data_IF_169875206105
#
_entry.id   IF_169875206105
#
_cell.length_a   1.000
_cell.length_b   1.000
_cell.length_c   1.000
_cell.angle_alpha   90.00
_cell.angle_beta   90.00
_cell.angle_gamma   90.00
#
_symmetry.space_group_name_H-M   'P 1'
#
loop_
_entity.id
_entity.type
_entity.pdbx_description
1 polymer ?
#
# COMPACT_ATOMS: atom_id res chain seq x y z
N UNK A 1 -5.33 17.80 61.68
CA UNK A 1 -4.08 17.39 61.48
C UNK A 1 -4.52 16.08 60.89
N UNK A 2 -5.22 15.31 59.68
CA UNK A 2 -4.15 15.52 58.56
C UNK A 2 -4.69 15.18 57.39
N UNK A 3 -5.99 15.82 57.17
CA UNK A 3 -6.78 15.65 56.13
C UNK A 3 -6.23 16.51 55.07
N UNK A 4 -5.11 17.39 54.88
CA UNK A 4 -3.92 17.15 54.10
C UNK A 4 -3.08 16.23 53.38
N UNK A 5 -3.22 14.81 54.08
CA UNK A 5 -2.11 14.19 53.64
C UNK A 5 -3.10 13.24 52.24
N UNK A 6 -4.50 13.37 52.66
CA UNK A 6 -5.43 12.57 51.37
C UNK A 6 -5.41 13.63 49.85
N UNK A 7 -5.52 14.69 50.02
CA UNK A 7 -5.19 15.69 49.29
C UNK A 7 -3.71 15.60 48.19
N UNK A 8 -2.92 15.31 48.74
CA UNK A 8 -1.89 15.46 47.98
C UNK A 8 -1.50 13.76 47.57
N UNK A 9 -2.27 12.76 47.55
CA UNK A 9 -2.94 11.71 46.88
C UNK A 9 -3.44 11.62 45.76
N UNK A 10 -4.45 12.50 45.72
CA UNK A 10 -5.43 12.54 44.63
C UNK A 10 -4.84 13.60 43.82
N UNK A 11 -3.97 14.42 43.94
CA UNK A 11 -3.41 15.50 42.94
C UNK A 11 -2.18 15.32 42.10
N UNK A 12 -1.56 13.73 42.90
CA UNK A 12 -0.23 12.78 42.38
C UNK A 12 -0.69 12.03 41.23
N UNK A 13 -2.08 11.46 41.11
CA UNK A 13 -2.14 10.48 39.94
C UNK A 13 -2.75 11.00 39.10
N UNK A 14 -3.69 12.73 38.97
CA UNK A 14 -4.17 13.25 38.22
C UNK A 14 -2.80 14.05 36.78
N UNK A 15 -1.44 14.04 37.22
CA UNK A 15 -0.52 14.29 36.45
C UNK A 15 -0.19 13.32 35.30
N UNK A 16 0.05 11.98 35.72
CA UNK A 16 0.58 11.19 34.84
C UNK A 16 -0.41 10.55 33.77
N UNK A 17 -1.86 11.13 34.11
CA UNK A 17 -2.26 10.95 32.64
C UNK A 17 -2.02 11.59 31.51
N UNK A 18 -1.72 12.68 31.53
CA UNK A 18 -0.90 13.51 30.55
C UNK A 18 -0.03 13.04 29.72
N UNK A 19 1.18 12.19 30.07
CA UNK A 19 2.13 11.53 29.55
C UNK A 19 2.17 10.55 28.61
N UNK A 20 1.27 10.10 27.92
CA UNK A 20 0.83 8.97 27.39
C UNK A 20 0.44 10.08 25.80
N UNK A 21 1.22 9.83 24.71
CA UNK A 21 0.79 10.53 23.54
C UNK A 21 0.10 9.09 23.26
N UNK A 22 -1.28 9.46 23.37
CA UNK A 22 -2.51 9.01 22.95
C UNK A 22 -1.99 8.98 21.44
N UNK A 23 -0.78 8.05 20.18
CA UNK A 23 -0.61 7.67 18.95
C UNK A 23 -2.84 7.71 19.06
N UNK A 24 -3.45 8.76 18.55
CA UNK A 24 -4.56 8.86 18.08
C UNK A 24 -4.07 8.04 16.39
N UNK A 25 -4.67 7.29 16.55
CA UNK A 25 -4.27 6.11 14.87
C UNK A 25 -5.59 7.46 13.94
N UNK A 26 -4.67 7.93 13.66
CA UNK A 26 -4.67 9.14 12.52
C UNK A 26 -4.35 8.08 11.55
N UNK A 27 -6.07 7.16 11.14
CA UNK A 27 -5.68 6.63 9.85
C UNK A 27 -4.87 6.87 8.71
N UNK A 28 -3.52 6.54 8.90
CA UNK A 28 -2.78 6.15 8.12
C UNK A 28 -3.42 5.07 7.01
N UNK A 29 -4.50 5.16 6.46
CA UNK A 29 -4.92 4.81 5.62
C UNK A 29 -4.69 5.90 3.96
N UNK A 30 -3.76 6.05 4.45
CA UNK A 30 -2.89 6.44 2.49
C UNK A 30 -2.57 5.26 2.13
N UNK A 31 -3.81 4.66 2.06
CA UNK A 31 -4.80 3.64 0.85
C UNK A 31 -3.59 4.46 -0.25
N UNK A 32 -3.13 3.50 -1.16
CA UNK A 32 -2.35 4.15 -2.45
C UNK A 32 -3.18 4.83 -4.05
N UNK A 33 -3.15 5.85 -3.74
CA UNK A 33 -3.34 6.55 -5.03
C UNK A 33 -3.64 5.73 -6.09
N UNK A 34 -5.28 5.85 -6.02
CA UNK A 34 -6.29 5.28 -7.56
C UNK A 34 -6.21 5.60 -8.56
N UNK A 35 -5.03 6.94 -8.83
CA UNK A 35 -4.95 7.36 -10.16
C UNK A 35 -4.71 6.23 -11.46
N UNK A 36 -5.55 6.45 -12.37
CA UNK A 36 -5.57 4.74 -13.32
C UNK A 36 -3.24 4.95 -14.01
N UNK A 37 -2.40 5.92 -13.54
CA UNK A 37 -1.36 5.77 -14.20
C UNK A 37 -0.65 4.40 -13.45
N UNK A 38 0.79 4.03 -14.34
CA UNK A 38 1.24 2.60 -13.87
C UNK A 38 2.50 2.86 -12.45
N UNK A 39 2.57 4.75 -12.63
CA UNK A 39 3.07 4.99 -11.51
C UNK A 39 2.85 4.75 -9.86
N UNK A 40 0.82 5.30 -10.07
CA UNK A 40 0.15 4.99 -8.56
C UNK A 40 0.51 3.42 -8.41
N UNK A 41 -0.38 2.75 -9.17
CA UNK A 41 -0.15 1.23 -9.46
C UNK A 41 1.49 0.79 -8.91
N UNK A 42 2.40 1.10 -9.54
CA UNK A 42 4.03 1.16 -8.87
C UNK A 42 3.94 1.26 -7.59
N UNK A 43 3.18 2.28 -7.18
CA UNK A 43 3.01 2.67 -5.46
C UNK A 43 1.93 1.80 -4.82
N UNK A 44 1.39 1.13 -5.05
CA UNK A 44 0.18 -0.15 -4.68
C UNK A 44 1.41 -0.98 -4.32
N UNK A 45 2.12 -1.41 -4.92
CA UNK A 45 3.19 -2.57 -5.05
C UNK A 45 4.24 -2.93 -3.82
N UNK A 46 4.44 -0.84 -3.86
CA UNK A 46 5.59 -1.14 -2.72
C UNK A 46 4.81 -0.96 -1.53
N UNK A 47 3.58 -0.24 -0.93
CA UNK A 47 2.76 0.03 -0.16
C UNK A 47 2.33 -1.52 0.52
N UNK A 48 1.85 -2.33 -0.25
CA UNK A 48 1.35 -3.60 -0.02
C UNK A 48 2.66 -4.33 0.56
N UNK A 49 3.78 -4.20 -0.23
CA UNK A 49 5.06 -4.79 0.23
C UNK A 49 5.42 -4.88 1.85
N UNK A 50 5.55 -3.22 1.56
CA UNK A 50 5.94 -2.93 3.32
C UNK A 50 5.22 -3.33 4.28
N UNK A 51 3.40 -3.58 3.68
CA UNK A 51 2.36 -3.81 4.82
C UNK A 51 2.60 -4.98 5.17
N UNK A 52 3.26 -5.67 4.50
CA UNK A 52 3.61 -7.04 4.27
C UNK A 52 2.25 -8.53 3.81
N UNK A 53 1.54 -7.42 3.00
CA UNK A 53 0.61 -7.71 2.04
C UNK A 53 1.97 -8.63 0.79
N UNK A 54 2.43 -8.43 0.77
CA UNK A 54 3.55 -9.20 -0.15
C UNK A 54 4.74 -9.97 0.66
N UNK A 55 4.78 -11.30 0.60
CA UNK A 55 5.90 -11.57 1.63
C UNK A 55 7.01 -12.45 0.54
N UNK A 56 6.90 -12.24 -0.56
CA UNK A 56 8.28 -12.11 -1.08
C UNK A 56 9.23 -11.13 -2.02
N UNK A 57 9.98 -11.13 -1.24
CA UNK A 57 10.54 -10.16 -1.61
C UNK A 57 11.12 -9.87 -3.80
N UNK A 58 11.83 -11.25 -3.95
CA UNK A 58 11.68 -11.65 -5.30
C UNK A 58 10.71 -11.54 -6.20
N UNK A 59 9.21 -11.72 -5.59
CA UNK A 59 8.16 -11.55 -6.07
C UNK A 59 8.31 -9.50 -6.55
N UNK A 60 8.24 -8.87 -5.44
CA UNK A 60 8.27 -7.85 -5.38
C UNK A 60 8.94 -7.01 -6.50
N UNK A 61 10.65 -7.41 -6.18
CA UNK A 61 11.13 -7.17 -7.70
C UNK A 61 10.86 -7.34 -8.60
N UNK A 62 10.44 -8.41 -8.89
CA UNK A 62 9.57 -8.96 -10.35
C UNK A 62 8.29 -8.48 -11.05
N UNK A 63 7.67 -7.95 -9.93
CA UNK A 63 6.48 -6.74 -9.95
C UNK A 63 6.93 -5.44 -10.35
N UNK A 64 7.84 -5.38 -9.39
CA UNK A 64 7.91 -3.80 -9.97
C UNK A 64 8.99 -3.76 -11.23
N UNK A 65 9.64 -4.62 -11.58
CA UNK A 65 10.45 -4.10 -12.97
C UNK A 65 9.45 -4.59 -14.51
N UNK A 66 8.47 -5.64 -13.77
CA UNK A 66 7.12 -5.37 -15.13
C UNK A 66 6.34 -3.84 -14.99
N UNK A 67 6.35 -3.29 -14.11
CA UNK A 67 5.61 -2.14 -13.86
C UNK A 67 6.53 -0.84 -14.53
N UNK A 68 7.89 -0.80 -13.98
CA UNK A 68 8.88 -0.17 -14.79
C UNK A 68 9.23 -0.65 -16.39
N UNK A 69 9.33 -1.82 -16.71
CA UNK A 69 9.05 -2.04 -18.23
C UNK A 69 7.82 -1.40 -18.76
N UNK A 70 6.89 -1.70 -18.42
CA UNK A 70 5.25 -0.68 -18.66
C UNK A 70 5.56 0.81 -18.68
N UNK A 71 5.66 1.46 -18.04
CA UNK A 71 6.46 2.97 -18.05
C UNK A 71 7.75 3.06 -18.85
N UNK A 72 8.35 2.60 -18.79
CA UNK A 72 9.35 3.13 -20.11
C UNK A 72 8.92 2.91 -21.52
N UNK A 73 8.22 1.84 -22.21
CA UNK A 73 6.67 1.61 -23.50
C UNK A 73 6.24 3.15 -22.95
N UNK A 74 5.47 2.87 -22.08
CA UNK A 74 4.99 4.53 -22.56
C UNK A 74 5.54 5.56 -22.78
N UNK A 75 6.46 6.10 -21.91
CA UNK A 75 7.69 6.79 -22.40
C UNK A 75 8.26 7.21 -23.69
N UNK A 76 8.04 6.17 -24.34
CA UNK A 76 8.51 5.99 -25.99
C UNK A 76 7.44 6.00 -26.58
N UNK A 77 6.48 6.33 -26.35
CA UNK A 77 4.25 5.97 -27.16
C UNK A 77 4.61 4.89 -27.33
N UNK A 78 4.79 3.42 -26.71
CA UNK A 78 4.79 2.12 -27.35
C UNK A 78 3.54 1.81 -26.49
N UNK A 79 2.22 2.61 -26.41
CA UNK A 79 1.12 2.05 -25.81
C UNK A 79 0.54 0.47 -25.93
N UNK A 80 0.69 0.27 -26.61
CA UNK A 80 0.41 -1.83 -27.01
C UNK A 80 1.40 -2.16 -26.37
N UNK A 81 2.87 -1.83 -26.06
CA UNK A 81 3.23 -2.78 -25.56
C UNK A 81 3.69 -2.06 -23.86
N UNK A 82 3.01 -1.18 -23.21
CA UNK A 82 2.92 -1.31 -21.66
C UNK A 82 1.60 -1.84 -21.55
N UNK A 83 0.70 -1.50 -22.47
CA UNK A 83 -0.57 -2.66 -21.66
C UNK A 83 -0.21 -4.13 -22.20
N UNK A 84 0.60 -4.75 -22.77
CA UNK A 84 1.18 -6.07 -23.02
C UNK A 84 2.07 -6.40 -21.41
N UNK A 85 2.72 -5.58 -20.72
CA UNK A 85 3.29 -5.37 -19.92
C UNK A 85 2.48 -5.48 -18.49
N UNK A 86 1.45 -4.28 -18.57
CA UNK A 86 0.28 -4.52 -17.44
C UNK A 86 -0.33 -6.16 -17.77
N UNK A 87 -0.64 -6.47 -18.42
CA UNK A 87 -1.40 -8.04 -18.54
C UNK A 87 -0.59 -8.90 -17.97
N UNK A 88 0.40 -9.13 -18.71
CA UNK A 88 1.34 -9.98 -17.75
C UNK A 88 2.12 -9.91 -16.17
N UNK A 89 2.09 -8.51 -15.44
CA UNK A 89 1.70 -7.69 -14.16
C UNK A 89 0.48 -8.94 -13.58
N UNK A 90 -0.60 -8.93 -14.38
CA UNK A 90 -1.87 -9.32 -13.82
C UNK A 90 -1.92 -10.61 -13.47
N UNK A 91 -1.25 -11.50 -14.86
CA UNK A 91 -1.34 -12.72 -14.62
C UNK A 91 -0.04 -13.01 -13.29
N UNK A 92 0.41 -12.39 -12.72
CA UNK A 92 1.66 -12.68 -12.10
C UNK A 92 0.90 -12.64 -10.64
N UNK A 93 0.09 -11.74 -10.67
CA UNK A 93 -0.41 -11.50 -9.52
C UNK A 93 -1.45 -12.02 -9.19
N UNK A 94 -2.48 -12.87 -10.29
CA UNK A 94 -3.40 -13.68 -10.17
C UNK A 94 -2.53 -14.86 -9.71
N UNK A 95 -1.46 -15.25 -10.46
CA UNK A 95 -0.72 -16.56 -10.02
C UNK A 95 0.05 -16.77 -8.96
N UNK A 96 -0.28 -15.63 -8.07
CA UNK A 96 0.49 -15.62 -6.68
C UNK A 96 -0.57 -15.41 -5.30
N UNK A 97 -1.76 -14.84 -5.67
CA UNK A 97 -2.96 -14.31 -4.76
C UNK A 97 -2.97 -15.72 -3.80
N UNK A 98 -2.87 -15.60 -3.29
CA UNK A 98 -3.34 -16.58 -1.27
C UNK A 98 -1.90 -17.63 -1.25
N UNK A 99 -0.91 -17.42 -1.82
CA UNK A 99 0.54 -17.90 -2.23
C UNK A 99 1.40 -17.03 -1.51
N UNK A 100 1.88 -15.85 -1.90
CA UNK A 100 3.05 -15.00 -1.43
C UNK A 100 2.14 -13.36 -1.30
N UNK A 101 1.02 -13.12 -2.41
CA UNK A 101 0.16 -12.02 -1.98
C UNK A 101 -1.16 -12.06 -1.33
N UNK A 102 -1.77 -11.61 -0.55
CA UNK A 102 -2.62 -11.69 0.19
C UNK A 102 -3.99 -11.56 -0.57
N UNK A 103 -4.90 -12.33 -0.78
CA UNK A 103 -6.01 -12.56 -1.84
C UNK A 103 -6.29 -11.35 -2.37
N UNK A 104 -6.95 -10.41 -0.89
CA UNK A 104 -7.38 -8.56 -1.10
C UNK A 104 -6.55 -8.35 -1.95
N UNK A 105 -5.43 -8.12 -1.70
CA UNK A 105 -4.34 -7.69 -2.01
C UNK A 105 -4.31 -7.53 -3.58
N UNK A 106 -4.24 -8.88 -3.87
CA UNK A 106 -4.12 -9.37 -5.22
C UNK A 106 -5.68 -8.66 -5.84
N UNK A 107 -6.65 -8.79 -5.72
CA UNK A 107 -7.61 -8.47 -6.48
C UNK A 107 -7.69 -6.88 -6.42
N UNK A 108 -7.42 -6.69 -4.92
CA UNK A 108 -6.79 -4.94 -5.28
C UNK A 108 -5.86 -4.44 -6.80
N UNK A 109 -4.42 -5.13 -6.36
CA UNK A 109 -4.08 -4.43 -7.70
C UNK A 109 -3.97 -5.19 -8.92
N UNK A 110 -5.03 -6.18 -8.97
CA UNK A 110 -5.69 -6.51 -10.51
C UNK A 110 -6.63 -5.97 -10.87
N UNK A 111 -7.68 -4.94 -9.99
CA UNK A 111 -8.21 -4.27 -10.64
C UNK A 111 -7.51 -2.75 -10.83
N UNK A 112 -6.98 -2.21 -10.26
CA UNK A 112 -5.84 -0.84 -10.55
C UNK A 112 -5.05 -0.83 -11.58
N UNK A 113 -4.41 -2.25 -11.89
CA UNK A 113 -3.90 -2.43 -13.33
C UNK A 113 -4.41 -2.45 -14.42
N UNK A 114 -6.23 -2.93 -14.37
CA UNK A 114 -7.58 -2.79 -15.43
C UNK A 114 -7.69 -1.43 -15.76
N UNK A 115 -8.21 -0.88 -14.30
CA UNK A 115 -8.67 0.73 -14.55
C UNK A 115 -6.77 1.70 -15.64
N UNK A 116 -5.46 0.88 -14.99
CA UNK A 116 -4.95 1.86 -16.10
C UNK A 116 -4.74 1.31 -17.74
N UNK A 117 -4.81 0.13 -17.28
CA UNK A 117 -5.05 -1.10 -19.41
C UNK A 117 -6.13 0.14 -19.79
N UNK A 118 -7.20 0.37 -19.31
CA UNK A 118 -8.51 0.83 -19.94
C UNK A 118 -7.98 2.39 -19.79
N UNK A 119 -7.31 2.71 -18.90
CA UNK A 119 -7.32 4.52 -19.20
C UNK A 119 -6.29 4.27 -20.90
N UNK A 120 -5.45 3.60 -20.85
CA UNK A 120 -4.51 3.71 -22.12
C UNK A 120 -4.79 3.09 -23.59
N UNK A 121 -6.32 2.60 -23.47
CA UNK A 121 -7.09 2.22 -24.52
C UNK A 121 -8.18 2.64 -25.27
N UNK A 122 -8.18 4.17 -24.66
CA UNK A 122 -8.98 5.25 -25.09
C UNK A 122 -8.44 5.90 -26.41
#
# INVERSE_FOLDING_TARGET
MKIKSLLSVALLLAVISLAFPMRALASEEHGCTHEPTVQALRGCVVHAANAGHIDSLNLTKSLLAQLDAAQTALDRGQTDVAVKNLLVFVQTVEAQAGKHIVAEHAAHLVGHAQEVVTALSQ
#
